data_IF_510676715792
#
_entry.id   IF_510676715792
#
_cell.length_a   1.000
_cell.length_b   1.000
_cell.length_c   1.000
_cell.angle_alpha   90.00
_cell.angle_beta   90.00
_cell.angle_gamma   90.00
#
_symmetry.space_group_name_H-M   'P 1'
#
loop_
_entity.id
_entity.type
_entity.pdbx_description
1 polymer ?
#
# COMPACT_ATOMS: atom_id res chain seq x y z
N UNK A 1 22.52 -28.62 -16.63
CA UNK A 1 20.87 -29.50 -16.26
C UNK A 1 20.19 -27.98 -16.46
N UNK A 2 19.63 -27.18 -17.29
CA UNK A 2 18.56 -26.18 -17.15
C UNK A 2 17.20 -26.48 -16.73
N UNK A 3 17.08 -26.07 -15.43
CA UNK A 3 15.64 -26.42 -15.16
C UNK A 3 14.46 -25.53 -16.70
N UNK A 4 14.02 -26.21 -16.80
CA UNK A 4 13.12 -25.86 -17.73
C UNK A 4 11.67 -25.46 -17.21
N UNK A 5 11.49 -24.32 -16.80
CA UNK A 5 10.55 -24.01 -15.92
C UNK A 5 9.19 -23.23 -16.47
N UNK A 6 7.97 -23.96 -16.47
CA UNK A 6 7.17 -23.39 -17.40
C UNK A 6 6.10 -22.20 -16.72
N UNK A 7 6.06 -21.36 -18.09
CA UNK A 7 5.83 -20.08 -18.43
C UNK A 7 4.39 -19.50 -17.52
N UNK A 8 3.20 -20.28 -17.32
CA UNK A 8 2.31 -20.70 -17.09
C UNK A 8 2.08 -20.44 -15.45
N UNK A 9 3.23 -21.40 -14.75
CA UNK A 9 3.47 -21.42 -13.23
C UNK A 9 4.18 -20.12 -12.70
N UNK A 10 5.16 -19.60 -13.58
CA UNK A 10 5.89 -18.25 -13.11
C UNK A 10 4.71 -17.16 -13.27
N UNK A 11 4.07 -16.94 -14.21
CA UNK A 11 2.61 -16.25 -13.88
C UNK A 11 1.52 -16.03 -12.69
N UNK A 12 1.60 -17.58 -12.67
CA UNK A 12 0.84 -17.89 -11.59
C UNK A 12 1.56 -17.16 -9.86
N UNK A 13 2.81 -17.38 -10.21
CA UNK A 13 3.12 -17.19 -8.69
C UNK A 13 3.17 -15.28 -8.76
N UNK A 14 3.77 -15.13 -9.71
CA UNK A 14 4.04 -13.26 -9.74
C UNK A 14 2.47 -12.65 -9.38
N UNK A 15 1.50 -13.58 -9.44
CA UNK A 15 0.10 -12.62 -9.63
C UNK A 15 -0.17 -12.81 -8.00
N UNK A 16 0.14 -14.31 -7.10
CA UNK A 16 -0.31 -14.27 -5.73
C UNK A 16 0.80 -13.40 -5.10
N UNK A 17 2.00 -12.85 -5.38
CA UNK A 17 2.94 -12.47 -4.66
C UNK A 17 2.92 -10.75 -4.63
N UNK A 18 2.10 -10.63 -5.73
CA UNK A 18 1.41 -9.04 -5.89
C UNK A 18 0.67 -9.02 -4.97
N UNK A 19 -0.41 -9.74 -5.14
CA UNK A 19 -1.62 -9.65 -4.30
C UNK A 19 -1.38 -10.29 -2.62
N UNK A 20 -0.38 -10.93 -2.44
CA UNK A 20 0.00 -11.04 -0.99
C UNK A 20 0.09 -9.94 -0.25
N UNK A 21 -0.39 -9.70 0.84
CA UNK A 21 -0.83 -8.61 2.09
C UNK A 21 -1.60 -7.46 1.05
N UNK A 22 -2.03 -7.56 0.06
CA UNK A 22 -2.65 -6.25 -0.24
C UNK A 22 -4.66 -6.84 -0.65
N UNK A 23 -4.61 -8.04 -0.41
CA UNK A 23 -5.75 -8.53 -0.12
C UNK A 23 -6.93 -7.84 0.73
N UNK A 24 -6.22 -7.64 1.88
CA UNK A 24 -7.43 -6.70 3.08
C UNK A 24 -7.52 -5.30 2.51
N UNK A 25 -6.22 -4.71 1.84
CA UNK A 25 -6.29 -3.55 1.38
C UNK A 25 -7.61 -3.07 0.11
N UNK A 26 -7.52 -4.16 -0.37
CA UNK A 26 -8.76 -4.03 -1.94
C UNK A 26 -10.26 -4.21 -1.42
N UNK A 27 -10.71 -4.83 0.11
CA UNK A 27 -11.74 -4.56 0.65
C UNK A 27 -11.81 -3.27 1.41
N UNK A 28 -10.97 -2.52 1.25
CA UNK A 28 -10.78 -0.98 2.24
C UNK A 28 -10.54 -1.05 3.71
N UNK A 29 -10.03 -2.76 3.64
CA UNK A 29 -9.25 -2.81 5.35
C UNK A 29 -7.92 -2.33 5.53
N UNK A 30 -7.61 -0.95 5.32
CA UNK A 30 -6.45 -0.33 5.09
C UNK A 30 -5.83 -0.19 6.92
N UNK A 31 -4.31 -0.90 6.54
CA UNK A 31 -3.40 -0.56 7.87
C UNK A 31 -2.99 0.85 8.07
N UNK A 32 -3.65 1.99 8.42
CA UNK A 32 -2.90 3.61 8.33
C UNK A 32 -2.14 3.65 9.22
N UNK A 33 -0.76 4.15 8.71
CA UNK A 33 0.11 4.84 9.82
C UNK A 33 0.43 6.22 9.27
N UNK A 34 0.63 7.26 10.67
CA UNK A 34 0.82 8.74 10.34
C UNK A 34 2.53 8.61 9.26
N UNK A 35 2.16 9.70 8.18
CA UNK A 35 3.30 9.79 7.59
C UNK A 35 4.18 10.73 8.59
N UNK A 36 5.45 10.39 9.12
CA UNK A 36 5.99 10.68 9.49
C UNK A 36 7.55 11.91 9.02
N UNK A 37 7.21 11.79 7.51
CA UNK A 37 8.27 12.66 7.26
C UNK A 37 7.56 14.22 6.82
N UNK A 38 6.41 14.16 7.10
CA UNK A 38 5.29 15.32 7.03
C UNK A 38 4.22 15.15 7.78
N UNK A 39 4.49 15.51 9.17
CA UNK A 39 3.51 15.53 10.20
C UNK A 39 2.60 16.37 10.46
N UNK A 40 2.63 17.48 9.57
CA UNK A 40 1.56 18.11 9.81
C UNK A 40 1.60 19.18 8.43
N UNK A 41 1.03 19.41 7.51
CA UNK A 41 1.34 20.77 6.53
C UNK A 41 0.15 21.50 6.22
N UNK A 42 0.62 22.60 6.44
CA UNK A 42 -0.55 23.40 6.50
C UNK A 42 -0.94 24.14 5.13
N UNK A 43 -2.55 23.10 5.19
CA UNK A 43 -3.18 23.69 3.89
C UNK A 43 -4.60 24.62 4.20
N UNK A 44 -4.07 26.21 3.08
CA UNK A 44 -5.56 26.86 3.88
C UNK A 44 -5.64 27.22 5.62
N UNK A 45 -4.46 27.42 6.22
CA UNK A 45 -4.12 27.61 7.65
C UNK A 45 -4.77 26.71 8.86
N UNK A 46 -4.88 25.18 8.15
CA UNK A 46 -5.50 23.85 8.78
C UNK A 46 -4.77 23.07 9.04
N UNK A 47 -4.17 22.21 9.89
CA UNK A 47 -3.37 21.35 9.77
C UNK A 47 -3.88 20.02 9.82
N UNK A 48 -2.97 19.38 8.59
CA UNK A 48 -3.70 18.63 7.68
C UNK A 48 -3.12 17.52 8.34
N UNK A 49 -3.68 16.14 8.75
CA UNK A 49 -2.65 14.64 9.27
C UNK A 49 -2.88 13.77 7.98
N UNK A 50 -1.19 13.24 7.32
CA UNK A 50 -1.13 12.47 6.15
C UNK A 50 -1.11 10.67 7.42
N UNK A 51 -2.01 10.07 6.62
CA UNK A 51 -1.93 8.73 6.90
C UNK A 51 -1.41 8.12 5.54
N UNK A 52 -0.49 7.13 6.12
CA UNK A 52 -0.19 5.92 4.69
C UNK A 52 -0.56 4.80 5.01
N UNK A 53 -1.18 4.26 4.19
CA UNK A 53 -1.02 2.83 4.61
C UNK A 53 -0.06 1.98 4.45
N UNK A 54 0.53 1.16 5.57
CA UNK A 54 2.02 0.33 5.38
C UNK A 54 2.06 -1.08 4.77
N UNK A 55 0.54 -1.38 4.00
CA UNK A 55 0.41 -2.64 3.28
C UNK A 55 0.54 -2.33 1.87
N UNK A 56 -0.10 -1.10 1.18
CA UNK A 56 -0.45 -0.71 0.25
C UNK A 56 0.23 0.43 -0.62
N UNK A 57 0.46 1.19 -0.02
CA UNK A 57 0.75 2.48 0.05
C UNK A 57 -0.18 3.67 -0.19
N UNK A 58 -1.22 3.56 -0.30
CA UNK A 58 -2.53 4.28 0.34
C UNK A 58 -2.27 5.73 0.72
N UNK A 59 -2.58 6.83 0.74
CA UNK A 59 -2.42 7.71 1.31
C UNK A 59 -4.21 8.23 1.67
N UNK A 60 -4.65 8.98 2.98
CA UNK A 60 -5.39 9.67 3.45
C UNK A 60 -4.97 10.76 3.73
N UNK A 61 -5.82 11.78 3.89
CA UNK A 61 -5.63 13.15 4.55
C UNK A 61 -6.49 13.15 5.14
N UNK A 62 -6.59 13.45 6.78
CA UNK A 62 -7.63 14.17 7.34
C UNK A 62 -7.17 15.63 7.65
N UNK A 63 -8.32 16.35 7.96
CA UNK A 63 -8.90 18.07 8.46
C UNK A 63 -9.26 18.13 9.22
N UNK A 64 -8.05 18.72 10.43
CA UNK A 64 -8.58 18.68 12.16
C UNK A 64 -8.90 20.56 12.09
#
# INVERSE_FOLDING_TARGET
MSEVISLAKRRRQSRRDAAAGKTLCRIGRHKWEIDQSAPFTVHKGRLVTIFICSRCGAKKTELS
#
